data_IF_168508003059
#
_entry.id   IF_168508003059
#
_cell.length_a   1.000
_cell.length_b   1.000
_cell.length_c   1.000
_cell.angle_alpha   90.00
_cell.angle_beta   90.00
_cell.angle_gamma   90.00
#
_symmetry.space_group_name_H-M   'P 1'
#
loop_
_entity.id
_entity.type
_entity.pdbx_description
1 polymer ?
#
# COMPACT_ATOMS: atom_id res chain seq x y z
N UNK A 1 6.28 5.34 5.04
CA UNK A 1 6.30 4.20 4.86
C UNK A 1 7.61 3.75 4.60
N UNK A 2 8.98 2.71 4.43
CA UNK A 2 9.25 2.49 4.57
C UNK A 2 10.39 2.02 3.02
N UNK A 3 10.57 3.09 2.30
CA UNK A 3 11.25 2.26 0.67
C UNK A 3 12.04 1.42 0.61
N UNK A 4 12.09 1.01 -0.64
CA UNK A 4 13.21 -0.14 -1.42
C UNK A 4 13.15 0.36 -2.75
N UNK A 5 14.26 -0.18 -3.48
CA UNK A 5 15.21 0.17 -4.05
C UNK A 5 14.89 1.64 -4.60
N UNK A 6 13.69 1.99 -5.40
CA UNK A 6 13.26 3.12 -6.13
C UNK A 6 12.01 4.18 -5.35
N UNK A 7 12.18 5.36 -5.19
CA UNK A 7 10.46 5.23 -4.98
C UNK A 7 9.66 5.31 -5.97
N UNK A 8 9.20 4.22 -6.78
CA UNK A 8 8.06 4.32 -7.43
C UNK A 8 6.73 3.97 -7.15
N UNK A 9 6.52 3.30 -5.81
CA UNK A 9 4.97 2.66 -5.00
C UNK A 9 4.88 3.81 -4.33
N UNK A 10 3.41 4.42 -4.42
CA UNK A 10 3.05 5.07 -3.35
C UNK A 10 1.62 4.82 -3.08
N UNK A 11 1.24 4.91 -1.84
CA UNK A 11 0.08 4.35 -1.33
C UNK A 11 -0.82 5.89 -0.30
N UNK A 12 -1.57 6.24 -0.66
CA UNK A 12 -2.15 7.32 -0.49
C UNK A 12 -4.16 7.30 -0.21
N UNK A 13 -4.12 7.15 1.29
CA UNK A 13 -5.74 7.03 1.73
C UNK A 13 -6.23 8.24 1.51
N UNK A 14 -7.58 8.36 0.63
CA UNK A 14 -8.73 9.13 0.66
C UNK A 14 -9.65 9.15 2.03
N UNK A 15 -9.54 10.16 3.02
CA UNK A 15 -10.56 10.47 4.08
C UNK A 15 -11.87 10.72 4.19
N UNK A 16 -12.95 9.91 4.25
CA UNK A 16 -14.27 9.88 3.95
C UNK A 16 -14.92 10.63 5.31
N UNK A 17 -15.29 11.53 5.55
CA UNK A 17 -15.71 11.68 7.01
C UNK A 17 -17.51 11.00 7.20
N UNK A 18 -17.26 10.40 8.19
CA UNK A 18 -18.49 9.77 8.96
C UNK A 18 -19.78 11.19 9.37
N UNK A 19 -20.52 11.05 8.75
CA UNK A 19 -22.30 12.48 9.07
C UNK A 19 -21.96 11.84 11.05
N UNK A 20 -22.14 10.64 11.49
CA UNK A 20 -22.64 10.20 12.86
C UNK A 20 -21.67 9.31 12.99
N UNK A 21 -22.09 9.05 14.29
CA UNK A 21 -21.81 7.68 14.63
C UNK A 21 -22.02 6.51 14.12
N UNK A 22 -20.79 5.33 13.72
CA UNK A 22 -21.07 4.07 13.22
C UNK A 22 -21.53 2.73 13.77
N UNK A 23 -22.25 2.07 13.42
CA UNK A 23 -22.88 0.65 14.02
C UNK A 23 -21.77 0.29 13.33
N UNK A 24 -21.04 -0.28 13.67
CA UNK A 24 -20.05 -1.49 13.05
C UNK A 24 -19.99 -2.50 13.74
N UNK A 25 -20.39 -3.95 12.23
CA UNK A 25 -20.85 -5.33 13.41
C UNK A 25 -19.97 -5.93 12.62
N UNK A 26 -19.19 -7.13 13.04
CA UNK A 26 -18.42 -7.89 12.92
C UNK A 26 -18.48 -8.80 12.25
N UNK A 27 -17.96 -9.52 11.51
CA UNK A 27 -17.85 -10.45 10.60
C UNK A 27 -16.94 -11.91 11.07
N UNK A 28 -17.91 -12.49 12.36
CA UNK A 28 -17.23 -13.48 12.90
C UNK A 28 -16.24 -14.52 12.35
N UNK A 29 -16.72 -15.06 11.34
CA UNK A 29 -15.60 -15.70 10.22
C UNK A 29 -13.84 -15.26 9.85
N UNK A 30 -14.17 -13.72 10.17
CA UNK A 30 -12.97 -13.48 10.01
C UNK A 30 -12.10 -12.16 11.26
N UNK A 31 -12.55 -12.58 12.70
CA UNK A 31 -12.04 -12.57 13.58
C UNK A 31 -11.53 -11.51 13.80
N UNK A 32 -12.32 -10.51 13.47
CA UNK A 32 -12.69 -8.97 14.09
C UNK A 32 -11.67 -7.81 13.07
N UNK A 33 -11.16 -8.46 11.79
CA UNK A 33 -10.71 -7.85 10.80
C UNK A 33 -11.98 -6.91 9.88
N UNK A 34 -12.83 -7.81 9.91
CA UNK A 34 -13.75 -7.24 8.52
C UNK A 34 -15.27 -6.88 9.52
N UNK A 35 -16.12 -5.82 8.83
CA UNK A 35 -16.76 -5.65 9.39
C UNK A 35 -18.39 -5.00 8.36
N UNK A 36 -19.86 -4.66 8.58
CA UNK A 36 -20.28 -4.13 8.10
C UNK A 36 -20.28 -2.87 8.64
N UNK A 37 -20.68 -1.68 7.93
CA UNK A 37 -20.22 -0.58 8.69
C UNK A 37 -22.06 0.25 8.16
N UNK A 38 -22.74 0.54 8.89
CA UNK A 38 -23.92 1.24 8.84
C UNK A 38 -23.53 2.60 10.04
N UNK A 39 -24.56 3.70 9.30
CA UNK A 39 -25.25 4.81 9.79
C UNK A 39 -25.54 4.43 11.20
N UNK A 40 -25.42 4.77 12.23
CA UNK A 40 -26.13 4.86 13.70
C UNK A 40 -27.58 5.76 13.45
N UNK A 41 -28.33 6.81 12.53
CA UNK A 41 -28.97 7.19 11.96
C UNK A 41 -29.25 7.62 10.85
N UNK A 42 -30.22 8.05 10.18
CA UNK A 42 -30.91 8.33 8.91
C UNK A 42 -29.97 9.76 8.43
N UNK A 43 -29.55 10.19 7.24
CA UNK A 43 -28.42 11.02 6.80
C UNK A 43 -29.06 11.94 5.87
N UNK A 44 -28.87 13.43 5.44
CA UNK A 44 -28.54 13.82 4.58
C UNK A 44 -27.58 13.86 3.87
N UNK A 45 -26.61 13.53 4.55
CA UNK A 45 -25.39 14.09 3.78
C UNK A 45 -25.46 12.92 2.62
N UNK A 46 -24.30 13.71 1.67
CA UNK A 46 -23.86 12.88 0.85
C UNK A 46 -23.24 11.97 0.52
N UNK A 47 -22.78 10.71 1.96
CA UNK A 47 -22.62 9.54 2.02
C UNK A 47 -24.32 8.32 1.68
N UNK A 48 -25.14 9.48 2.12
CA UNK A 48 -27.16 8.31 1.78
C UNK A 48 -26.86 7.79 0.05
N UNK A 49 -25.84 8.30 -0.68
CA UNK A 49 -25.78 7.64 -2.16
C UNK A 49 -25.30 6.56 -2.44
N UNK A 50 -24.30 6.24 -1.17
CA UNK A 50 -23.50 4.90 -0.91
C UNK A 50 -24.25 3.86 0.33
N UNK A 51 -25.72 4.04 0.48
CA UNK A 51 -26.13 3.13 1.10
C UNK A 51 -26.53 1.99 0.44
N UNK A 52 -27.21 0.90 1.28
CA UNK A 52 -27.97 -0.08 0.65
C UNK A 52 -29.46 0.32 0.60
N UNK A 53 -29.90 -0.85 0.15
CA UNK A 53 -31.51 -0.53 0.55
C UNK A 53 -32.59 -0.06 1.80
N UNK A 54 -32.10 -0.83 2.76
CA UNK A 54 -31.85 -0.31 4.63
C UNK A 54 -31.65 1.34 4.64
N UNK A 55 -30.80 1.77 3.74
CA UNK A 55 -31.05 2.97 3.89
C UNK A 55 -30.06 3.58 5.13
N UNK A 56 -29.26 2.77 5.90
CA UNK A 56 -28.31 2.91 7.02
C UNK A 56 -27.05 2.28 6.80
N UNK A 57 -27.09 0.96 5.94
CA UNK A 57 -25.54 0.52 5.51
C UNK A 57 -24.77 1.38 4.93
N UNK A 58 -23.71 1.27 4.64
CA UNK A 58 -22.79 1.98 4.05
C UNK A 58 -22.15 0.80 3.00
N UNK A 59 -22.45 1.10 1.78
CA UNK A 59 -21.61 0.02 0.49
C UNK A 59 -20.30 0.35 0.61
N UNK A 60 -19.17 -0.62 0.92
CA UNK A 60 -18.26 -0.89 0.04
C UNK A 60 -17.95 -0.68 -1.14
N UNK A 61 -18.59 -1.35 -1.77
CA UNK A 61 -18.79 -1.42 -3.41
C UNK A 61 -19.61 -0.25 -4.12
N UNK A 62 -20.48 0.16 -3.90
CA UNK A 62 -20.72 1.56 -4.14
C UNK A 62 -19.86 2.32 -4.17
N UNK A 63 -19.11 2.78 -2.92
CA UNK A 63 -17.82 3.57 -2.80
C UNK A 63 -16.63 3.64 -4.02
N UNK A 64 -16.09 2.47 -3.97
CA UNK A 64 -15.09 1.92 -4.68
C UNK A 64 -15.29 1.69 -5.82
N UNK A 65 -16.36 1.34 -6.20
CA UNK A 65 -16.82 1.58 -8.00
C UNK A 65 -16.84 3.33 -8.08
N UNK A 66 -17.26 3.46 -7.64
CA UNK A 66 -17.42 5.64 -7.80
C UNK A 66 -16.12 6.14 -7.75
N UNK A 67 -15.70 6.01 -6.84
CA UNK A 67 -13.65 5.99 -6.62
C UNK A 67 -13.12 5.46 -8.40
N UNK A 68 -13.33 4.46 -8.46
CA UNK A 68 -12.62 4.09 -9.72
C UNK A 68 -13.57 4.83 -10.96
N UNK A 69 -14.73 5.45 -11.07
CA UNK A 69 -15.31 6.20 -11.95
C UNK A 69 -14.65 7.29 -12.30
N UNK A 70 -14.49 8.23 -11.06
CA UNK A 70 -14.04 9.27 -10.79
C UNK A 70 -12.58 9.50 -11.44
N UNK A 71 -11.93 8.95 -10.54
CA UNK A 71 -10.96 8.83 -11.28
C UNK A 71 -10.12 8.56 -12.22
N UNK A 72 -10.81 7.64 -13.11
CA UNK A 72 -11.11 7.64 -14.95
C UNK A 72 -11.52 8.56 -15.10
N UNK A 73 -12.58 8.77 -15.00
CA UNK A 73 -13.15 10.36 -15.87
C UNK A 73 -12.00 11.30 -15.16
N UNK A 74 -11.32 11.59 -14.34
CA UNK A 74 -9.86 12.87 -14.31
C UNK A 74 -9.35 12.48 -14.71
N UNK A 75 -8.67 11.13 -14.75
CA UNK A 75 -7.69 10.92 -16.13
C UNK A 75 -7.55 11.50 -17.12
N UNK A 76 -8.37 10.60 -17.88
CA UNK A 76 -9.02 11.28 -19.42
C UNK A 76 -9.52 12.56 -19.73
N UNK A 77 -9.72 13.18 -18.66
CA UNK A 77 -9.63 14.92 -18.38
C UNK A 77 -8.62 15.51 -18.64
N UNK A 78 -7.84 15.29 -17.94
CA UNK A 78 -6.11 15.84 -17.68
C UNK A 78 -5.09 15.63 -18.96
N UNK A 79 -5.44 16.84 -19.26
CA UNK A 79 -4.60 17.30 -20.57
C UNK A 79 -2.74 17.20 -19.94
N UNK A 80 -2.22 16.04 -20.39
CA UNK A 80 -1.06 16.39 -20.39
C UNK A 80 -0.34 17.46 -20.69
N UNK A 81 0.82 18.31 -19.93
CA UNK A 81 1.47 19.75 -20.47
C UNK A 81 1.95 19.20 -21.56
N UNK A 82 1.58 19.89 -22.39
CA UNK A 82 2.57 20.27 -23.60
C UNK A 82 4.03 20.56 -23.53
N UNK A 83 4.78 19.21 -24.20
CA UNK A 83 6.21 18.90 -24.18
C UNK A 83 6.44 17.69 -22.61
N UNK A 84 5.81 16.86 -22.27
CA UNK A 84 5.73 16.76 -21.08
C UNK A 84 5.92 14.87 -21.43
N UNK A 85 7.31 13.87 -21.24
CA UNK A 85 7.22 12.40 -22.18
C UNK A 85 6.46 11.59 -21.57
N UNK A 86 5.72 11.84 -20.07
CA UNK A 86 4.95 10.96 -19.35
C UNK A 86 3.55 10.80 -19.50
N UNK A 87 3.11 10.22 -19.30
CA UNK A 87 1.33 10.31 -19.16
C UNK A 87 0.72 8.87 -17.62
N UNK A 88 -0.61 9.57 -17.22
CA UNK A 88 -1.14 9.13 -16.09
C UNK A 88 -1.66 7.67 -16.68
N UNK A 89 -1.95 6.73 -16.55
CA UNK A 89 -3.17 5.54 -16.25
C UNK A 89 -3.89 5.12 -15.38
N UNK A 90 -4.72 4.80 -15.65
CA UNK A 90 -5.26 3.62 -14.75
C UNK A 90 -5.07 1.86 -14.74
N UNK A 91 -4.74 1.53 -14.05
CA UNK A 91 -4.14 0.46 -14.15
C UNK A 91 -5.83 -0.32 -14.04
N UNK A 92 -5.75 -1.63 -14.58
CA UNK A 92 -6.92 -2.41 -14.14
C UNK A 92 -7.27 -2.75 -12.96
N UNK A 93 -8.36 -2.93 -12.65
CA UNK A 93 -9.38 -3.40 -11.61
C UNK A 93 -8.26 -4.73 -11.25
N UNK A 94 -8.02 -4.51 -9.49
CA UNK A 94 -7.51 -6.13 -9.16
C UNK A 94 -8.68 -6.54 -8.69
N UNK A 95 -8.95 -7.72 -8.67
CA UNK A 95 -10.53 -8.31 -7.69
C UNK A 95 -9.58 -8.20 -6.17
N UNK A 96 -10.71 -7.64 -5.34
CA UNK A 96 -10.53 -7.54 -3.54
C UNK A 96 -9.70 -6.22 -3.37
N UNK A 97 -9.02 -5.55 -4.31
CA UNK A 97 -8.00 -4.33 -4.18
C UNK A 97 -9.04 -3.26 -3.50
N UNK A 98 -8.84 -2.59 -2.43
CA UNK A 98 -9.32 -1.28 -2.00
C UNK A 98 -8.66 -0.24 -2.38
N UNK A 99 -7.82 -0.94 -3.61
CA UNK A 99 -7.42 0.77 -4.28
C UNK A 99 -7.39 0.86 -5.58
N UNK A 100 -7.69 2.44 -6.40
CA UNK A 100 -7.39 2.83 -7.36
C UNK A 100 -6.31 2.78 -7.68
N UNK A 101 -5.73 2.37 -8.76
CA UNK A 101 -4.12 2.36 -8.68
C UNK A 101 -3.49 3.08 -10.07
N UNK A 102 -2.56 4.20 -9.93
CA UNK A 102 -2.13 4.75 -11.19
C UNK A 102 -0.99 4.71 -11.52
N UNK A 103 -0.50 4.35 -12.65
CA UNK A 103 0.62 4.23 -13.34
C UNK A 103 0.94 5.73 -14.18
N UNK A 104 2.50 5.97 -13.97
CA UNK A 104 2.97 6.89 -14.50
C UNK A 104 3.93 6.41 -15.58
N UNK A 105 3.79 6.54 -16.91
CA UNK A 105 4.00 5.57 -18.12
C UNK A 105 5.26 6.93 -18.66
N UNK A 106 6.41 6.85 -19.39
CA UNK A 106 7.16 6.25 -20.46
C UNK A 106 6.33 6.36 -21.78
N UNK A 107 5.94 7.99 -22.60
CA UNK A 107 5.72 7.83 -23.44
C UNK A 107 6.22 7.69 -24.84
N UNK A 108 7.73 7.77 -24.56
CA UNK A 108 8.37 7.65 -25.58
C UNK A 108 8.61 6.14 -26.21
N UNK A 109 8.70 5.23 -24.58
CA UNK A 109 9.26 3.86 -24.85
C UNK A 109 8.01 2.73 -24.44
N UNK A 110 6.57 3.62 -24.34
CA UNK A 110 5.62 3.02 -24.14
C UNK A 110 5.34 1.98 -22.84
N UNK A 111 6.17 0.96 -22.39
CA UNK A 111 6.30 0.12 -21.38
C UNK A 111 7.23 0.54 -19.67
N UNK A 112 7.46 1.37 -19.96
CA UNK A 112 8.70 1.52 -18.31
C UNK A 112 7.32 2.09 -17.60
N UNK A 113 7.52 1.29 -16.32
CA UNK A 113 6.48 2.02 -15.55
C UNK A 113 7.22 3.33 -14.53
N UNK A 114 7.54 4.59 -14.82
CA UNK A 114 7.90 5.26 -13.78
C UNK A 114 7.68 5.07 -12.24
N UNK A 115 6.36 5.00 -12.02
CA UNK A 115 5.57 5.69 -10.87
C UNK A 115 4.46 4.43 -10.42
N UNK A 116 4.05 4.08 -9.57
CA UNK A 116 2.79 3.82 -9.69
C UNK A 116 1.94 4.37 -7.91
N UNK A 117 1.13 4.97 -7.80
CA UNK A 117 -0.10 5.35 -6.94
C UNK A 117 -1.14 4.48 -6.25
N UNK A 118 -1.70 4.18 -5.30
CA UNK A 118 -2.37 3.50 -4.89
C UNK A 118 -3.36 4.56 -3.83
N UNK A 119 -4.34 5.05 -4.67
CA UNK A 119 -5.52 5.95 -3.95
C UNK A 119 -6.70 4.87 -3.38
N UNK A 120 -6.98 4.87 -2.16
CA UNK A 120 -7.98 3.87 -0.96
C UNK A 120 -8.51 4.79 -0.12
N UNK A 121 -10.00 4.83 -0.69
CA UNK A 121 -11.01 5.57 0.25
C UNK A 121 -10.84 5.05 1.29
N UNK A 122 -10.87 5.73 2.33
CA UNK A 122 -10.74 4.96 3.75
C UNK A 122 -12.27 6.11 4.26
N UNK A 123 -13.00 4.83 5.34
CA UNK A 123 -14.27 5.43 5.83
C UNK A 123 -13.38 5.76 7.53
N UNK A 124 -13.52 7.11 8.27
CA UNK A 124 -13.00 7.87 8.86
C UNK A 124 -13.92 7.87 9.94
N UNK A 125 -13.58 6.79 11.30
CA UNK A 125 -14.24 6.49 12.31
C UNK A 125 -14.92 7.68 13.26
N UNK A 126 -15.75 8.27 13.95
CA UNK A 126 -15.83 9.70 14.39
C UNK A 126 -14.89 9.51 15.67
N UNK A 127 -13.91 10.31 15.94
CA UNK A 127 -12.88 10.51 17.22
C UNK A 127 -13.86 10.26 18.11
N UNK A 128 -14.68 10.52 18.50
CA UNK A 128 -15.70 10.45 19.82
C UNK A 128 -15.83 8.88 19.85
N UNK A 129 -15.67 7.80 19.08
CA UNK A 129 -16.05 6.70 18.93
C UNK A 129 -14.83 5.74 19.36
N UNK A 130 -14.83 5.09 20.22
CA UNK A 130 -13.78 4.41 20.55
C UNK A 130 -13.36 3.02 18.77
N UNK A 131 -11.87 2.73 19.56
CA UNK A 131 -12.21 1.47 18.27
C UNK A 131 -13.16 0.27 18.39
N UNK A 132 -13.43 -0.63 17.33
CA UNK A 132 -13.85 -1.92 17.67
C UNK A 132 -13.52 -2.76 18.53
N UNK A 133 -14.22 -3.79 19.20
CA UNK A 133 -13.61 -4.54 20.72
C UNK A 133 -12.77 -5.39 20.21
N UNK A 134 -12.88 -6.05 18.97
CA UNK A 134 -11.41 -7.04 18.58
C UNK A 134 -9.83 -6.25 18.34
N UNK A 135 -10.05 -4.93 18.28
CA UNK A 135 -9.00 -4.52 18.35
C UNK A 135 -8.34 -3.11 19.51
N UNK A 136 -9.13 -3.45 20.98
CA UNK A 136 -8.74 -2.92 21.97
C UNK A 136 -7.90 -3.35 22.51
N UNK A 137 -7.75 -5.19 22.70
CA UNK A 137 -6.63 -5.86 23.12
C UNK A 137 -5.08 -5.24 22.55
N UNK A 138 -4.99 -5.07 21.48
CA UNK A 138 -3.92 -4.58 20.59
C UNK A 138 -3.73 -2.94 20.97
N UNK A 139 -2.16 -2.39 20.18
CA UNK A 139 -1.07 -3.11 19.75
C UNK A 139 -0.43 -3.07 21.41
N UNK A 140 -0.07 -4.45 20.75
CA UNK A 140 1.08 -4.44 22.14
C UNK A 140 2.27 -3.88 22.21
N UNK A 141 2.33 -2.72 22.90
CA UNK A 141 3.61 -1.55 22.46
C UNK A 141 4.09 -1.18 24.03
N UNK A 142 3.94 -1.80 25.16
CA UNK A 142 3.55 -1.28 26.76
C UNK A 142 5.18 -1.43 27.05
N UNK A 143 6.06 -2.51 26.40
CA UNK A 143 7.42 -2.74 26.91
C UNK A 143 8.26 -1.89 25.89
N UNK A 144 7.74 -1.51 25.02
CA UNK A 144 8.49 -0.69 23.98
C UNK A 144 8.40 0.76 24.42
N UNK A 145 7.49 1.47 23.81
CA UNK A 145 7.08 2.79 23.91
C UNK A 145 6.18 2.97 25.25
N UNK A 146 5.58 2.36 26.07
CA UNK A 146 5.26 2.31 27.13
C UNK A 146 3.45 2.49 27.27
N UNK A 147 3.08 2.23 28.66
CA UNK A 147 1.34 2.13 28.41
C UNK A 147 1.10 4.01 28.36
N UNK A 148 1.26 5.00 28.34
CA UNK A 148 1.14 6.15 27.98
C UNK A 148 1.10 6.17 26.03
N UNK A 149 2.54 5.89 25.49
CA UNK A 149 2.30 6.18 24.37
C UNK A 149 0.78 4.88 24.11
N UNK A 150 0.91 3.69 24.60
CA UNK A 150 -0.38 2.93 23.94
C UNK A 150 -1.74 3.24 23.56
N UNK A 151 -1.91 4.31 25.07
CA UNK A 151 -3.36 5.01 25.51
C UNK A 151 -3.27 5.73 24.44
N UNK A 152 -2.15 6.72 24.06
CA UNK A 152 -2.31 7.91 22.73
C UNK A 152 -2.92 6.88 21.64
N UNK A 153 -1.89 6.06 21.09
CA UNK A 153 -2.35 5.37 20.26
C UNK A 153 -3.71 5.10 19.82
N UNK A 154 -3.91 4.11 21.03
CA UNK A 154 -5.70 3.57 20.85
C UNK A 154 -6.96 4.86 20.82
N UNK A 155 -6.79 6.06 21.38
CA UNK A 155 -7.32 6.87 21.46
C UNK A 155 -7.09 7.82 20.21
N UNK A 156 -6.54 7.46 18.89
CA UNK A 156 -6.57 7.98 17.44
C UNK A 156 -7.27 7.55 16.83
N UNK A 157 -8.16 8.01 16.18
CA UNK A 157 -9.07 7.19 15.21
C UNK A 157 -8.83 5.70 14.89
N UNK A 158 -9.71 4.75 14.10
CA UNK A 158 -9.20 3.98 12.91
C UNK A 158 -10.14 4.09 11.77
N UNK A 159 -9.65 3.45 10.53
CA UNK A 159 -10.27 3.80 9.63
C UNK A 159 -10.81 1.78 8.86
N UNK A 160 -11.77 2.34 7.82
CA UNK A 160 -12.46 1.22 7.21
C UNK A 160 -12.43 1.21 5.75
N UNK A 161 -11.31 0.28 5.19
CA UNK A 161 -11.29 0.80 3.16
C UNK A 161 -12.10 -0.83 3.24
N UNK A 162 -12.47 -0.38 1.93
CA UNK A 162 -13.61 -1.43 1.10
C UNK A 162 -13.15 -2.44 1.03
N UNK A 163 -12.37 -3.24 1.72
CA UNK A 163 -11.55 -4.22 0.69
C UNK A 163 -12.43 -5.80 1.16
N UNK A 164 -12.93 -6.45 0.04
CA UNK A 164 -13.52 -6.93 0.44
C UNK A 164 -12.49 -9.38 1.28
N UNK A 165 -13.56 -9.77 1.73
CA UNK A 165 -11.98 -10.83 2.48
C UNK A 165 -11.95 -11.78 1.40
N UNK A 166 -10.56 -12.74 1.52
CA UNK A 166 -10.68 -13.49 0.84
C UNK A 166 -11.92 -14.66 0.93
N UNK A 167 -12.03 -15.68 -0.16
CA UNK A 167 -12.75 -16.64 -0.37
C UNK A 167 -13.82 -16.99 -1.43
N UNK A 168 -14.15 -17.83 -1.53
CA UNK A 168 -15.46 -18.14 -2.78
C UNK A 168 -16.69 -17.70 -2.22
N UNK A 169 -17.44 -17.57 -2.70
CA UNK A 169 -19.21 -18.05 -2.00
C UNK A 169 -19.48 -17.40 -1.16
N UNK A 170 -19.11 -15.70 -1.23
CA UNK A 170 -19.39 -14.73 -0.15
C UNK A 170 -20.37 -14.59 0.16
N UNK A 171 -20.94 -14.53 1.01
CA UNK A 171 -22.43 -13.95 1.76
C UNK A 171 -22.74 -12.80 1.28
N UNK A 172 -23.72 -11.39 1.30
CA UNK A 172 -23.91 -10.60 0.61
C UNK A 172 -22.99 -9.56 1.84
N UNK A 173 -23.44 -9.44 3.14
CA UNK A 173 -23.04 -8.77 4.25
C UNK A 173 -21.31 -9.36 3.81
N UNK A 174 -20.61 -10.24 3.61
CA UNK A 174 -19.05 -9.91 3.36
C UNK A 174 -18.64 -9.58 2.07
N UNK A 175 -19.27 -9.11 1.41
CA UNK A 175 -19.67 -8.87 -0.34
C UNK A 175 -19.16 -6.74 -0.42
N UNK A 176 -19.88 -6.68 0.65
CA UNK A 176 -20.42 -5.31 1.50
C UNK A 176 -19.23 -4.75 2.73
N UNK A 177 -18.43 -5.87 2.71
CA UNK A 177 -17.95 -5.51 4.46
C UNK A 177 -16.80 -4.64 3.43
N UNK A 178 -16.39 -3.90 5.30
CA UNK A 178 -15.07 -2.85 5.14
C UNK A 178 -13.83 -3.58 6.27
N UNK A 179 -12.73 -3.26 5.76
CA UNK A 179 -11.85 -4.27 6.70
C UNK A 179 -10.73 -2.78 7.47
N UNK A 180 -11.01 -3.29 8.66
CA UNK A 180 -10.24 -2.18 9.84
C UNK A 180 -9.13 -2.14 8.87
N UNK A 181 -8.55 -0.47 9.36
CA UNK A 181 -6.75 -0.27 8.96
C UNK A 181 -6.45 0.46 10.10
N UNK A 182 -5.51 0.70 10.26
CA UNK A 182 -4.26 1.07 11.39
C UNK A 182 -2.90 1.90 10.57
N UNK A 183 -3.02 1.99 9.11
CA UNK A 183 -2.41 2.69 8.70
C UNK A 183 -1.56 3.97 9.22
N UNK A 184 -2.03 4.86 9.21
CA UNK A 184 -1.52 6.05 10.10
C UNK A 184 -0.98 5.84 11.49
N UNK A 185 -1.45 4.57 11.98
CA UNK A 185 -0.47 4.29 13.23
C UNK A 185 0.74 3.58 12.95
N UNK A 186 0.50 2.63 11.83
CA UNK A 186 1.87 2.10 11.51
C UNK A 186 2.35 3.02 11.08
N UNK A 187 2.32 4.11 10.56
CA UNK A 187 3.51 5.14 9.69
C UNK A 187 3.76 5.84 11.04
N UNK A 188 2.98 6.18 12.19
CA UNK A 188 3.17 6.67 13.58
C UNK A 188 4.67 6.08 14.35
N UNK A 189 4.46 4.53 14.51
CA UNK A 189 4.96 3.61 15.16
C UNK A 189 6.51 3.53 14.23
N UNK A 190 6.30 3.50 13.32
CA UNK A 190 7.81 2.81 12.51
C UNK A 190 8.71 4.56 12.32
N UNK A 191 8.07 5.92 12.43
CA UNK A 191 8.91 7.02 12.53
C UNK A 191 9.41 7.00 14.21
N UNK A 192 8.52 6.83 15.33
CA UNK A 192 8.93 6.60 16.65
C UNK A 192 9.51 5.50 17.02
N UNK A 193 9.83 4.66 16.38
CA UNK A 193 10.09 3.66 16.96
C UNK A 193 11.40 2.94 17.18
N UNK A 194 11.96 3.90 18.32
CA UNK A 194 12.78 3.30 19.34
C UNK A 194 11.89 3.66 20.61
N UNK A 195 13.00 3.01 21.74
CA UNK A 195 12.00 3.03 22.82
C UNK A 195 12.95 4.47 23.85
N UNK A 196 13.67 5.05 23.28
CA UNK A 196 13.92 6.57 23.63
C UNK A 196 13.16 7.45 22.62
N UNK A 197 12.88 8.15 22.50
CA UNK A 197 12.33 9.45 22.29
C UNK A 197 13.25 9.75 20.92
N UNK A 198 14.51 9.66 21.50
CA UNK A 198 15.65 10.44 20.57
C UNK A 198 16.06 9.67 19.81
N UNK A 199 15.63 8.50 19.68
CA UNK A 199 16.43 7.19 18.61
C UNK A 199 16.08 8.17 17.35
N UNK A 200 16.91 8.00 16.50
CA UNK A 200 17.66 7.79 15.08
C UNK A 200 16.97 10.05 14.95
N UNK A 201 17.05 10.58 16.19
CA UNK A 201 17.05 12.23 15.85
C UNK A 201 18.12 12.71 14.90
N UNK A 202 18.59 13.68 15.16
CA UNK A 202 20.07 14.80 14.49
C UNK A 202 21.04 14.01 15.45
N UNK A 203 20.91 14.39 16.79
CA UNK A 203 22.17 14.69 18.03
C UNK A 203 22.00 12.83 18.63
N UNK A 204 21.20 11.87 18.06
CA UNK A 204 21.16 10.70 18.83
C UNK A 204 21.57 9.76 18.18
N UNK A 205 22.40 8.46 19.05
CA UNK A 205 21.97 7.34 18.28
C UNK A 205 21.64 6.35 17.55
N UNK A 206 22.33 6.32 15.91
CA UNK A 206 21.35 5.97 15.32
C UNK A 206 21.06 4.42 15.45
N UNK A 207 19.77 3.62 14.71
CA UNK A 207 19.66 1.92 15.11
C UNK A 207 19.59 1.82 13.60
N UNK A 208 19.56 0.79 13.37
CA UNK A 208 19.58 -0.18 12.67
C UNK A 208 18.00 -0.81 11.65
N UNK A 209 16.61 -0.60 12.96
CA UNK A 209 15.69 -1.12 12.97
C UNK A 209 14.97 -0.86 11.60
N UNK A 210 15.13 0.33 10.99
CA UNK A 210 14.32 0.61 9.84
C UNK A 210 14.77 0.18 8.60
N UNK A 211 16.41 0.05 8.62
CA UNK A 211 17.59 -0.87 7.62
C UNK A 211 16.87 -2.19 8.02
N UNK A 212 17.06 -3.50 8.71
CA UNK A 212 16.48 -4.46 8.64
C UNK A 212 15.07 -4.73 8.28
N UNK A 213 14.24 -3.54 8.62
CA UNK A 213 12.93 -4.04 7.71
C UNK A 213 13.07 -3.91 6.01
N UNK A 214 14.23 -3.22 5.66
CA UNK A 214 14.25 -2.82 4.15
C UNK A 214 14.51 -3.79 3.63
N UNK A 215 15.78 -4.54 4.14
CA UNK A 215 16.48 -6.04 4.15
C UNK A 215 15.14 -7.10 3.81
N UNK A 216 14.28 -6.87 4.89
CA UNK A 216 13.23 -7.95 4.84
C UNK A 216 12.15 -7.71 4.01
N UNK A 217 12.03 -6.35 3.62
CA UNK A 217 11.12 -6.18 2.12
C UNK A 217 11.67 -6.75 1.26
N UNK A 218 13.04 -6.47 0.92
CA UNK A 218 13.84 -6.60 -0.20
C UNK A 218 13.41 -8.47 -0.35
N UNK A 219 13.92 -9.20 0.64
CA UNK A 219 13.77 -10.42 0.49
C UNK A 219 12.33 -10.67 0.59
N UNK A 220 11.65 -10.34 0.83
CA UNK A 220 10.13 -10.80 0.64
C UNK A 220 9.82 -10.57 -0.92
N UNK A 221 10.02 -9.51 -1.57
CA UNK A 221 9.90 -8.92 -2.73
C UNK A 221 10.56 -10.16 -3.80
N UNK A 222 12.29 -10.08 -3.57
CA UNK A 222 12.73 -11.35 -3.98
C UNK A 222 12.26 -12.77 -4.46
N UNK A 223 11.69 -13.03 -2.94
CA UNK A 223 10.66 -14.46 -2.77
C UNK A 223 9.88 -14.85 -3.88
N UNK A 224 9.11 -13.58 -3.85
CA UNK A 224 7.68 -13.26 -4.50
C UNK A 224 8.26 -13.40 -5.78
N UNK A 225 9.45 -12.63 -6.57
CA UNK A 225 9.96 -12.76 -7.77
C UNK A 225 10.24 -13.35 -8.40
N UNK A 226 10.91 -14.79 -7.18
CA UNK A 226 11.68 -16.28 -7.81
C UNK A 226 10.49 -17.11 -7.82
N UNK A 227 9.15 -17.04 -6.81
CA UNK A 227 8.32 -18.33 -6.36
C UNK A 227 6.79 -17.36 -6.79
N UNK A 228 6.09 -16.19 -7.74
CA UNK A 228 5.30 -15.76 -7.80
C UNK A 228 3.66 -16.67 -7.56
N UNK A 229 3.72 -17.49 -8.06
CA UNK A 229 2.66 -18.62 -7.73
C UNK A 229 2.48 -19.46 -6.87
N UNK A 230 3.31 -19.63 -5.71
CA UNK A 230 3.63 -20.43 -4.81
C UNK A 230 3.51 -19.41 -3.76
N UNK A 231 3.95 -18.45 -3.57
CA UNK A 231 4.15 -17.20 -2.97
C UNK A 231 3.47 -15.88 -3.13
N UNK A 232 1.92 -16.25 -3.88
CA UNK A 232 1.28 -15.10 -3.75
C UNK A 232 0.19 -14.36 -2.97
N UNK A 233 0.14 -15.72 -1.99
CA UNK A 233 -0.08 -14.69 -0.12
C UNK A 233 0.65 -14.09 0.21
N UNK A 234 1.85 -14.35 0.04
CA UNK A 234 3.13 -13.29 0.82
C UNK A 234 2.82 -12.06 0.15
N UNK A 235 3.07 -11.08 1.21
CA UNK A 235 2.78 -9.73 1.20
C UNK A 235 3.96 -8.91 1.96
N UNK A 236 4.44 -7.75 1.47
CA UNK A 236 4.63 -6.68 3.01
C UNK A 236 3.97 -6.50 3.85
N UNK A 237 2.86 -6.72 3.95
CA UNK A 237 2.03 -6.73 5.58
C UNK A 237 2.87 -7.36 6.21
N UNK A 238 2.34 -9.06 5.78
CA UNK A 238 3.40 -10.13 6.85
C UNK A 238 4.48 -9.55 7.44
N UNK A 239 5.72 -9.36 6.60
CA UNK A 239 7.36 -8.44 7.39
C UNK A 239 6.61 -7.67 8.01
N UNK A 240 5.98 -6.57 7.60
CA UNK A 240 5.45 -5.52 8.50
C UNK A 240 5.31 -5.17 9.84
N UNK A 241 3.97 -6.74 9.85
CA UNK A 241 3.70 -7.33 11.30
C UNK A 241 4.62 -7.89 12.04
N UNK A 242 5.50 -9.06 11.43
CA UNK A 242 6.28 -9.55 11.85
C UNK A 242 7.70 -8.62 12.65
N UNK A 243 7.96 -7.60 12.28
CA UNK A 243 8.49 -6.48 12.31
C UNK A 243 8.23 -5.79 13.39
N UNK A 244 7.25 -5.36 13.61
CA UNK A 244 6.15 -4.76 14.82
C UNK A 244 6.35 -6.17 15.65
N UNK A 245 5.76 -6.94 16.10
CA UNK A 245 5.89 -7.79 16.81
C UNK A 245 7.60 -7.87 17.47
N UNK A 246 8.36 -7.61 16.59
CA UNK A 246 10.09 -7.87 16.70
C UNK A 246 10.66 -6.96 17.60
N UNK A 247 10.06 -5.35 16.90
CA UNK A 247 10.20 -4.08 17.86
C UNK A 247 9.52 -4.03 19.19
N UNK A 248 8.84 -5.05 19.27
CA UNK A 248 7.89 -5.22 20.88
C UNK A 248 8.49 -6.19 21.81
N UNK A 249 9.13 -7.22 20.97
CA UNK A 249 9.76 -8.37 22.04
C UNK A 249 11.24 -7.64 22.19
N UNK A 250 11.87 -7.02 21.29
CA UNK A 250 13.31 -6.56 21.14
C UNK A 250 13.10 -5.09 21.55
N UNK A 251 12.57 -4.28 22.81
CA UNK A 251 12.14 -3.10 22.84
C UNK A 251 13.64 -2.01 22.88
N UNK A 252 14.31 -2.35 23.59
CA UNK A 252 15.62 -1.78 23.64
C UNK A 252 16.17 -1.33 22.52
N UNK A 253 16.88 0.05 22.61
CA UNK A 253 17.60 0.83 21.25
C UNK A 253 18.95 0.23 21.29
N UNK A 254 19.60 -0.07 22.49
CA UNK A 254 21.04 -0.97 22.43
C UNK A 254 20.92 -2.40 21.80
N UNK A 255 19.96 -2.72 21.11
CA UNK A 255 19.54 -4.49 20.87
C UNK A 255 19.47 -3.90 19.28
N UNK A 256 19.27 -3.00 18.67
CA UNK A 256 19.80 -2.19 17.47
C UNK A 256 20.57 -1.53 16.64
N UNK A 257 21.89 -1.90 17.23
CA UNK A 257 22.81 -0.87 17.25
C UNK A 257 23.10 -1.07 15.40
N UNK A 258 24.18 0.00 14.92
CA UNK A 258 24.13 0.31 13.41
C UNK A 258 25.54 -1.44 13.30
N UNK A 259 26.01 -1.04 13.97
CA UNK A 259 26.86 -1.94 13.81
C UNK A 259 26.99 -3.83 14.18
N UNK A 260 25.41 -4.17 14.73
CA UNK A 260 24.74 -5.22 14.77
C UNK A 260 23.96 -5.68 13.35
N UNK A 261 23.91 -4.70 12.52
CA UNK A 261 22.51 -4.75 11.30
C UNK A 261 22.62 -6.37 11.10
N UNK A 262 23.81 -7.23 10.68
CA UNK A 262 24.00 -8.53 10.38
C UNK A 262 23.02 -9.24 11.24
N UNK A 263 23.40 -9.26 12.57
CA UNK A 263 23.08 -10.16 13.94
C UNK A 263 21.19 -9.61 13.68
N UNK A 264 20.99 -8.22 13.92
CA UNK A 264 19.48 -7.82 13.95
C UNK A 264 18.41 -8.61 12.75
N UNK A 265 19.02 -8.22 11.74
CA UNK A 265 18.35 -8.68 10.28
C UNK A 265 18.14 -9.99 10.61
N UNK A 266 18.85 -11.36 10.49
CA UNK A 266 18.86 -12.41 11.24
C UNK A 266 17.83 -13.12 12.21
N UNK A 267 18.10 -11.97 13.52
CA UNK A 267 16.92 -12.12 14.36
C UNK A 267 15.58 -11.73 13.25
N UNK A 268 15.15 -10.98 13.00
CA UNK A 268 13.73 -10.44 12.43
C UNK A 268 13.54 -11.22 11.43
N UNK A 269 14.58 -12.13 10.73
CA UNK A 269 14.41 -13.10 9.55
C UNK A 269 13.82 -14.24 10.16
N UNK A 270 14.56 -14.93 11.52
CA UNK A 270 14.28 -15.68 12.10
C UNK A 270 12.95 -15.88 13.25
N UNK A 271 12.27 -14.22 13.20
CA UNK A 271 10.93 -14.34 14.03
C UNK A 271 10.07 -14.96 12.87
N UNK A 272 10.27 -13.77 11.49
CA UNK A 272 9.33 -14.83 10.25
C UNK A 272 9.43 -15.62 9.73
N UNK A 273 10.47 -16.65 9.78
CA UNK A 273 10.47 -17.88 9.93
C UNK A 273 9.76 -18.81 10.88
N UNK A 274 10.01 -18.12 11.97
CA UNK A 274 8.88 -19.02 13.88
C UNK A 274 7.38 -18.89 13.26
N UNK A 275 7.10 -17.44 12.54
CA UNK A 275 6.18 -17.23 12.68
C UNK A 275 5.45 -18.35 11.42
N UNK A 276 6.35 -18.22 10.91
CA UNK A 276 5.67 -18.91 9.08
C UNK A 276 5.73 -20.76 9.90
N UNK A 277 6.87 -21.32 9.98
CA UNK A 277 6.69 -22.64 10.38
C UNK A 277 5.53 -22.66 11.76
N UNK A 278 5.20 -22.08 12.65
CA UNK A 278 3.94 -21.99 13.64
C UNK A 278 2.36 -22.15 13.07
N UNK A 279 2.62 -21.45 11.77
CA UNK A 279 1.59 -20.69 11.28
C UNK A 279 1.20 -19.75 11.88
N UNK A 280 1.58 -19.23 13.14
CA UNK A 280 0.80 -18.11 13.66
C UNK A 280 1.19 -17.00 13.75
N UNK A 281 0.78 -15.96 12.78
CA UNK A 281 1.21 -14.60 12.41
C UNK A 281 0.05 -13.86 13.05
N UNK A 282 -0.50 -13.18 14.74
CA UNK A 282 -1.71 -12.27 14.93
C UNK A 282 -1.50 -11.19 14.44
N UNK A 283 -2.18 -10.51 14.06
CA UNK A 283 -2.34 -9.16 13.17
C UNK A 283 -2.36 -8.07 14.92
N UNK A 284 -1.30 -7.36 14.68
CA UNK A 284 -0.31 -6.15 15.54
C UNK A 284 -0.91 -5.44 16.18
N UNK A 285 -2.22 -5.13 15.40
CA UNK A 285 -3.57 -4.69 16.10
C UNK A 285 -4.53 -4.91 16.88
N UNK A 286 -4.79 -6.48 16.04
CA UNK A 286 -6.30 -7.51 16.04
C UNK A 286 -5.81 -8.65 16.95
N UNK A 287 -5.29 -8.80 17.62
CA UNK A 287 -4.48 -9.90 18.38
C UNK A 287 -5.24 -11.49 17.98
N UNK A 288 -6.92 -11.70 18.10
CA UNK A 288 -7.48 -12.36 17.47
C UNK A 288 -7.11 -12.75 15.97
N UNK A 289 -6.64 -12.04 14.73
CA UNK A 289 -7.03 -12.47 13.34
C UNK A 289 -5.28 -12.93 13.65
N UNK A 290 -5.41 -14.25 13.01
CA UNK A 290 -3.71 -14.70 12.77
C UNK A 290 -4.05 -14.76 10.75
N UNK A 291 -2.98 -14.22 10.30
CA UNK A 291 -2.41 -13.80 9.23
C UNK A 291 -1.87 -15.23 8.37
N UNK A 292 -1.70 -15.56 8.85
CA UNK A 292 -1.24 -17.64 8.41
C UNK A 292 -2.82 -18.04 8.86
N UNK A 293 -3.88 -17.62 9.36
CA UNK A 293 -4.51 -19.24 9.16
C UNK A 293 -4.90 -19.44 7.79
N UNK A 294 -5.58 -20.52 7.71
CA UNK A 294 -5.61 -21.16 6.27
C UNK A 294 -7.18 -20.34 5.31
N UNK A 295 -7.60 -19.61 5.86
CA UNK A 295 -8.71 -18.78 4.67
C UNK A 295 -7.63 -17.81 4.20
N UNK A 296 -6.87 -16.92 4.49
CA UNK A 296 -6.14 -16.13 4.13
C UNK A 296 -4.83 -16.43 3.65
N UNK A 297 -4.07 -17.69 4.23
CA UNK A 297 -2.75 -18.11 3.34
C UNK A 297 -3.02 -19.65 2.97
N UNK A 298 -2.53 -20.13 2.04
CA UNK A 298 -2.79 -21.32 1.96
C UNK A 298 -2.00 -22.59 2.81
N UNK A 299 -2.12 -23.80 3.56
CA UNK A 299 -1.07 -24.33 4.37
C UNK A 299 0.13 -24.73 3.30
N UNK A 300 -0.22 -25.00 1.90
CA UNK A 300 0.95 -25.23 1.20
C UNK A 300 1.51 -24.12 0.95
N UNK A 301 1.53 -22.48 0.37
CA UNK A 301 2.15 -21.66 0.27
C UNK A 301 2.98 -21.75 1.87
N UNK A 302 2.58 -21.79 2.89
CA UNK A 302 2.93 -21.67 4.29
C UNK A 302 4.08 -22.68 4.32
N UNK A 303 4.25 -23.87 3.92
CA UNK A 303 4.99 -24.75 4.01
C UNK A 303 6.04 -24.35 3.42
N UNK A 304 5.63 -23.88 1.96
CA UNK A 304 6.96 -23.23 1.27
C UNK A 304 7.29 -22.28 1.46
N UNK A 305 6.91 -21.16 1.86
CA UNK A 305 7.74 -19.99 3.09
C UNK A 305 8.53 -20.35 3.31
N UNK A 306 8.05 -21.08 4.50
CA UNK A 306 8.71 -21.66 5.49
C UNK A 306 10.24 -22.48 5.35
N UNK A 307 9.72 -22.75 4.15
CA UNK A 307 11.36 -24.19 3.53
C UNK A 307 12.03 -22.88 2.27
N UNK A 308 11.35 -21.87 1.87
CA UNK A 308 12.40 -21.35 1.05
C UNK A 308 12.71 -19.98 2.21
N UNK A 309 12.48 -19.85 3.33
CA UNK A 309 13.07 -18.80 4.52
C UNK A 309 14.40 -19.48 5.13
N UNK A 310 14.32 -20.74 5.12
CA UNK A 310 15.76 -21.46 5.92
C UNK A 310 16.03 -21.63 4.64
N UNK A 311 16.50 -22.04 3.66
CA UNK A 311 17.16 -21.88 2.44
C UNK A 311 17.75 -21.05 2.22
N UNK A 312 17.16 -20.01 2.22
CA UNK A 312 17.77 -18.19 1.82
C UNK A 312 18.82 -17.98 3.76
N UNK A 313 18.05 -18.55 4.77
CA UNK A 313 19.23 -18.45 5.56
C UNK A 313 20.46 -18.85 5.97
N UNK A 314 20.12 -20.38 5.16
CA UNK A 314 21.06 -21.35 5.57
C UNK A 314 21.97 -20.86 4.18
N UNK A 315 22.31 -20.46 3.20
CA UNK A 315 22.64 -20.15 1.89
C UNK A 315 23.29 -18.63 2.36
N UNK A 316 23.01 -18.35 3.27
CA UNK A 316 23.68 -16.72 3.17
C UNK A 316 22.81 -15.36 2.66
N UNK A 317 21.48 -15.87 2.08
CA UNK A 317 20.79 -14.60 1.87
C UNK A 317 21.16 -14.24 -0.12
N UNK A 318 21.51 -15.53 -0.73
CA UNK A 318 21.46 -14.97 -2.04
C UNK A 318 20.48 -13.77 -2.93
N UNK A 319 19.73 -13.94 -2.48
CA UNK A 319 18.64 -13.26 -2.96
C UNK A 319 18.44 -11.36 -2.50
N UNK A 320 19.48 -11.40 -1.75
CA UNK A 320 19.68 -10.02 -0.96
C UNK A 320 21.45 -9.46 -1.46
N UNK A 321 22.39 -10.53 -2.25
CA UNK A 321 23.26 -10.18 -2.64
C UNK A 321 23.27 -9.34 -3.74
N UNK A 322 24.23 -8.12 -4.49
CA UNK A 322 24.17 -7.83 -5.83
C UNK A 322 24.66 -8.59 -6.63
N UNK A 323 23.70 -8.55 -7.94
CA UNK A 323 23.66 -9.39 -9.14
C UNK A 323 25.43 -9.14 -9.87
N UNK A 324 25.90 -10.42 -9.74
CA UNK A 324 27.76 -10.51 -10.22
C UNK A 324 27.52 -9.18 -10.70
N UNK A 325 29.23 -8.48 -11.37
CA UNK A 325 29.50 -8.00 -12.06
C UNK A 325 29.05 -9.00 -13.38
N UNK A 326 28.50 -7.72 -14.68
CA UNK A 326 28.96 -8.34 -16.20
C UNK A 326 30.19 -8.72 -16.25
N UNK A 327 30.16 -9.86 -17.21
CA UNK A 327 31.49 -9.68 -17.56
C UNK A 327 31.82 -8.85 -18.48
N UNK A 328 33.21 -8.44 -18.81
CA UNK A 328 33.36 -7.27 -19.80
C UNK A 328 33.11 -7.32 -21.26
N UNK A 329 32.16 -6.46 -21.76
CA UNK A 329 31.70 -6.49 -23.29
C UNK A 329 32.88 -6.56 -24.16
N UNK A 330 33.19 -7.65 -24.67
CA UNK A 330 34.05 -8.13 -25.82
C UNK A 330 33.84 -6.62 -26.85
N UNK A 331 35.23 -5.79 -26.95
CA UNK A 331 35.15 -4.89 -27.68
C UNK A 331 35.34 -5.41 -29.34
N UNK A 332 34.18 -5.12 -29.78
CA UNK A 332 33.81 -5.50 -31.13
C UNK A 332 34.29 -3.59 -32.32
N UNK A 333 35.48 -3.81 -32.70
CA UNK A 333 35.89 -2.39 -33.32
C UNK A 333 34.82 -2.11 -34.50
N UNK A 334 34.24 -1.16 -34.87
CA UNK A 334 33.30 -0.88 -35.90
C UNK A 334 33.93 -0.26 -37.59
N UNK A 335 33.68 -1.00 -38.18
CA UNK A 335 34.15 -0.85 -39.36
C UNK A 335 33.38 0.38 -40.19
N UNK A 336 33.66 1.70 -40.39
CA UNK A 336 33.36 2.65 -41.21
C UNK A 336 32.26 2.33 -42.48
N UNK A 337 31.29 2.70 -42.22
CA UNK A 337 30.66 3.27 -44.17
C UNK A 337 29.41 4.12 -43.78
N UNK A 338 30.05 5.38 -43.95
CA UNK A 338 28.38 6.97 -44.15
C UNK A 338 27.78 6.42 -45.55
N UNK A 339 26.51 6.88 -45.06
CA UNK A 339 26.28 8.07 -46.36
C UNK A 339 24.75 8.11 -45.68
N UNK A 340 24.57 9.42 -46.45
CA UNK A 340 23.41 10.31 -45.63
C UNK A 340 22.18 10.45 -47.02
N UNK A 341 21.56 11.37 -46.50
CA UNK A 341 19.53 10.83 -46.66
C UNK A 341 18.95 11.21 -47.86
N UNK A 342 17.72 10.87 -48.04
CA UNK A 342 16.96 11.53 -49.00
C UNK A 342 15.46 12.12 -48.19
N UNK A 343 14.68 13.04 -48.41
CA UNK A 343 13.59 13.58 -48.13
C UNK A 343 12.71 13.27 -49.40
N UNK A 344 11.63 12.60 -48.65
CA UNK A 344 10.13 13.08 -49.47
C UNK A 344 9.17 13.51 -48.80
N UNK A 345 8.72 14.40 -49.18
CA UNK A 345 7.29 15.52 -48.81
C UNK A 345 5.74 14.69 -49.65
N UNK A 346 5.24 14.37 -48.40
CA UNK A 346 3.52 14.33 -48.99
C UNK A 346 2.43 14.71 -47.97
N UNK A 347 1.78 15.86 -48.13
CA UNK A 347 0.46 16.26 -47.77
C UNK A 347 -0.49 15.22 -47.25
N UNK A 348 -1.34 15.62 -46.37
CA UNK A 348 -2.40 16.54 -46.32
C UNK A 348 -4.15 15.59 -47.14
N UNK A 349 -4.90 14.89 -45.70
CA UNK A 349 -6.10 14.95 -46.29
C UNK A 349 -7.14 15.86 -44.93
N UNK A 350 -7.96 16.28 -44.99
CA UNK A 350 -8.84 17.09 -44.09
C UNK A 350 -10.49 16.32 -44.12
N UNK A 351 -10.97 15.40 -42.83
CA UNK A 351 -12.23 15.14 -42.85
C UNK A 351 -13.00 15.95 -41.61
N UNK A 352 -14.06 17.26 -42.21
CA UNK A 352 -14.67 17.74 -40.72
C UNK A 352 -15.74 16.73 -40.04
N UNK A 353 -16.00 16.70 -39.10
CA UNK A 353 -16.77 16.95 -38.02
C UNK A 353 -18.21 16.11 -37.52
N UNK A 354 -18.79 15.66 -37.06
CA UNK A 354 -19.88 16.25 -36.75
C UNK A 354 -20.21 16.63 -35.01
N UNK A 355 -20.65 18.12 -34.35
CA UNK A 355 -21.34 18.31 -33.20
C UNK A 355 -22.01 17.22 -32.19
N UNK A 356 -21.39 17.52 -31.39
CA UNK A 356 -22.62 16.52 -30.03
C UNK A 356 -22.35 17.63 -28.94
N UNK A 357 -23.83 17.66 -28.38
CA UNK A 357 -24.45 19.03 -27.84
C UNK A 357 -23.87 18.38 -25.82
N UNK A 358 -24.00 19.18 -25.40
CA UNK A 358 -23.31 19.10 -24.11
C UNK A 358 -24.74 18.40 -22.55
N UNK A 359 -23.89 16.98 -22.95
CA UNK A 359 -25.08 16.35 -21.62
C UNK A 359 -24.83 17.11 -20.44
N UNK A 360 -26.12 17.57 -19.45
CA UNK A 360 -26.03 18.56 -18.41
C UNK A 360 -25.35 17.96 -17.63
N UNK A 361 -24.48 18.33 -17.08
CA UNK A 361 -23.68 17.99 -16.10
C UNK A 361 -23.88 18.20 -14.55
N UNK A 362 -24.60 17.21 -13.57
CA UNK A 362 -24.82 17.89 -12.35
C UNK A 362 -22.95 17.77 -11.58
N UNK A 363 -22.93 19.22 -11.77
CA UNK A 363 -21.96 19.76 -10.94
C UNK A 363 -22.52 19.53 -9.26
N UNK A 364 -21.60 18.59 -8.33
CA UNK A 364 -21.63 18.57 -7.29
C UNK A 364 -20.34 18.69 -6.77
N UNK A 365 -20.57 19.71 -5.40
CA UNK A 365 -19.02 20.26 -4.92
C UNK A 365 -18.35 19.18 -4.16
N UNK A 366 -18.87 17.97 -3.82
CA UNK A 366 -18.19 17.18 -3.38
C UNK A 366 -17.23 16.36 -4.17
N UNK A 367 -17.59 16.20 -5.66
CA UNK A 367 -16.71 16.22 -6.84
C UNK A 367 -16.08 16.72 -7.28
N UNK A 368 -16.22 17.94 -6.95
CA UNK A 368 -14.98 19.28 -7.40
C UNK A 368 -14.06 19.57 -6.39
N UNK A 369 -13.93 19.25 -5.08
CA UNK A 369 -13.02 18.96 -3.91
C UNK A 369 -12.40 16.92 -3.93
N UNK A 370 -13.16 16.53 -4.34
CA UNK A 370 -12.20 15.19 -4.58
C UNK A 370 -10.99 15.28 -6.00
N UNK A 371 -11.81 16.19 -7.45
CA UNK A 371 -11.41 16.67 -8.31
C UNK A 371 -9.71 17.50 -7.68
N UNK A 372 -10.17 18.37 -6.80
CA UNK A 372 -9.40 19.53 -6.62
C UNK A 372 -8.04 18.99 -6.12
N UNK A 373 -8.35 17.85 -5.01
CA UNK A 373 -7.15 16.70 -4.21
C UNK A 373 -6.68 15.87 -5.30
N UNK A 374 -7.06 15.20 -5.94
CA UNK A 374 -6.67 14.60 -7.31
C UNK A 374 -5.98 15.15 -7.88
N UNK A 375 -5.93 16.62 -8.08
CA UNK A 375 -5.61 17.76 -9.29
C UNK A 375 -4.22 17.77 -8.67
N UNK A 376 -4.54 18.42 -7.11
CA UNK A 376 -3.18 19.17 -6.04
C UNK A 376 -2.52 17.40 -6.34
N UNK A 377 -2.68 16.19 -5.76
CA UNK A 377 -2.06 15.40 -5.82
C UNK A 377 -1.55 14.86 -6.92
N UNK A 378 -1.70 15.03 -8.58
CA UNK A 378 -1.12 14.80 -9.67
C UNK A 378 0.17 15.90 -9.50
N UNK A 379 -0.71 17.09 -9.10
CA UNK A 379 0.26 18.33 -9.09
C UNK A 379 1.99 18.11 -8.44
N UNK A 380 1.55 17.71 -7.11
CA UNK A 380 2.35 17.11 -5.74
C UNK A 380 3.74 16.43 -6.28
N UNK A 381 3.08 15.29 -6.86
CA UNK A 381 3.51 14.24 -7.60
C UNK A 381 4.70 14.77 -8.93
N UNK A 382 3.86 15.40 -9.82
CA UNK A 382 4.92 15.91 -10.72
C UNK A 382 6.01 16.70 -10.35
N UNK A 383 5.38 18.07 -9.01
CA UNK A 383 6.46 18.45 -8.60
C UNK A 383 7.86 17.73 -7.93
N UNK A 384 7.13 16.78 -7.44
CA UNK A 384 8.81 15.96 -6.83
C UNK A 384 9.30 15.55 -7.86
N UNK A 385 8.21 14.86 -8.83
CA UNK A 385 9.44 14.14 -9.82
C UNK A 385 9.92 15.56 -10.90
N UNK A 386 10.10 16.68 -10.63
CA UNK A 386 10.24 17.81 -11.45
C UNK A 386 11.41 18.51 -10.66
N UNK A 387 11.43 18.64 -8.60
CA UNK A 387 12.83 18.70 -7.82
C UNK A 387 14.02 17.68 -7.62
N UNK A 388 13.58 16.44 -8.34
CA UNK A 388 15.01 15.27 -8.31
C UNK A 388 14.96 14.90 -9.44
N UNK A 389 15.81 15.83 -10.30
CA UNK A 389 15.86 15.00 -11.41
C UNK A 389 17.45 14.25 -11.38
N UNK A 390 17.90 14.12 -10.52
CA UNK A 390 18.99 13.08 -10.10
C UNK A 390 18.46 11.61 -9.74
N UNK A 391 17.50 11.27 -10.12
CA UNK A 391 17.03 9.33 -9.83
C UNK A 391 16.55 9.15 -11.63
N UNK A 392 17.04 10.02 -12.28
CA UNK A 392 16.65 9.69 -14.06
C UNK A 392 18.36 10.17 -14.64
N UNK A 393 19.26 9.19 -14.85
CA UNK A 393 20.35 9.58 -15.80
C UNK A 393 21.26 9.58 -14.74
N UNK A 394 21.89 8.56 -14.21
CA UNK A 394 23.35 7.71 -14.58
C UNK A 394 23.60 6.79 -13.71
#
# INVERSE_FOLDING_TARGET
MVKIHNPNEFDMMLKLQSPSRLKMTELDQYHGLFYEVALSRPTRSHIRSFLLEDGLTISASKIIREMHRLVRKFISTYKAVPGNSWRWVVKRKRPNSPAVTLSLLEVDNGKEELLSVDVVPALEVPSSQSWPLAARAGPDVNNWLGKKTRRSLTHQTCFFVPKKPPGRNLSEAAKESWRISFSHIEKELIKTHGNKRTCCESSATKCCRKQCFKLLKCLIEGLKKRYPQELDALCSYHGKTVFLHTLSIRAQDSLWTLHHLPACFMHLLGALEGHARSGLLPHFFVPSSNLFAALTFPRKALVFLTEALEEQRRQGLPLLMPPAPAPPLAVHSPSNSQSQPSIVVQQTHVIQSPIIQPLKVIETKALVKMFNILALVVALVCVVCYLCPSVVGK
#
